data_IF_916505976056
#
_entry.id   IF_916505976056
#
_cell.length_a   1.000
_cell.length_b   1.000
_cell.length_c   1.000
_cell.angle_alpha   90.00
_cell.angle_beta   90.00
_cell.angle_gamma   90.00
#
_symmetry.space_group_name_H-M   'P 1'
#
loop_
_entity.id
_entity.type
_entity.pdbx_description
1 polymer ?
#
# COMPACT_ATOMS: atom_id res chain seq x y z
N UNK A 1 -29.46 48.98 -77.67
CA UNK A 1 -28.76 49.03 -76.28
C UNK A 1 -28.08 47.57 -76.28
N UNK A 2 -26.70 47.48 -76.71
CA UNK A 2 -25.85 47.36 -75.73
C UNK A 2 -24.94 45.70 -75.54
N UNK A 3 -24.40 45.03 -76.10
CA UNK A 3 -23.26 44.51 -75.59
C UNK A 3 -23.00 43.61 -74.97
N UNK A 4 -22.52 42.36 -75.23
CA UNK A 4 -21.15 42.00 -75.49
C UNK A 4 -20.40 41.83 -74.42
N UNK A 5 -20.31 40.35 -74.08
CA UNK A 5 -18.55 40.03 -73.59
C UNK A 5 -17.59 40.65 -72.85
N UNK A 6 -16.96 39.82 -72.27
CA UNK A 6 -15.62 39.71 -71.79
C UNK A 6 -15.27 40.65 -70.27
N UNK A 7 -14.54 39.87 -69.87
CA UNK A 7 -13.27 39.45 -68.84
C UNK A 7 -12.95 40.92 -68.95
N UNK A 8 -12.01 40.84 -67.05
CA UNK A 8 -11.05 39.75 -67.16
C UNK A 8 -10.22 39.84 -65.54
N UNK A 9 -9.78 38.99 -65.12
CA UNK A 9 -8.56 38.78 -64.37
C UNK A 9 -8.21 39.97 -63.15
N UNK A 10 -7.86 39.16 -62.07
CA UNK A 10 -6.76 37.94 -61.71
C UNK A 10 -6.89 38.01 -59.66
N UNK A 11 -6.02 36.63 -59.48
CA UNK A 11 -5.32 36.95 -58.06
C UNK A 11 -6.35 36.96 -56.83
N UNK A 12 -5.81 36.57 -55.72
CA UNK A 12 -5.11 34.94 -55.12
C UNK A 12 -6.13 34.45 -54.07
N UNK A 13 -5.24 33.31 -53.44
CA UNK A 13 -5.49 32.62 -52.47
C UNK A 13 -5.58 31.57 -52.31
N UNK A 14 -5.25 30.78 -52.21
CA UNK A 14 -4.75 29.74 -50.46
C UNK A 14 -6.66 29.16 -50.72
N UNK A 15 -5.41 27.37 -51.18
CA UNK A 15 -6.20 26.31 -50.35
C UNK A 15 -6.61 26.28 -49.02
N UNK A 16 -8.02 26.08 -48.25
CA UNK A 16 -8.07 25.63 -46.76
C UNK A 16 -8.85 24.26 -47.03
N UNK A 17 -7.71 23.09 -47.01
CA UNK A 17 -8.54 21.57 -47.09
C UNK A 17 -8.57 21.89 -45.21
N UNK A 18 -9.03 22.01 -44.13
CA UNK A 18 -8.74 22.03 -42.92
C UNK A 18 -9.16 20.17 -42.82
N UNK A 19 -8.30 19.70 -41.75
CA UNK A 19 -8.21 18.63 -42.19
C UNK A 19 -8.83 18.16 -40.56
N UNK A 20 -9.70 17.76 -40.55
CA UNK A 20 -9.63 16.34 -39.59
C UNK A 20 -8.81 16.38 -37.84
N UNK A 21 -9.79 16.38 -37.46
CA UNK A 21 -9.45 16.42 -35.58
C UNK A 21 -8.80 15.47 -35.53
N UNK A 22 -7.39 15.86 -35.39
CA UNK A 22 -5.83 15.30 -34.58
C UNK A 22 -6.05 15.44 -32.99
N UNK A 23 -6.32 14.36 -32.77
CA UNK A 23 -5.91 13.47 -30.93
C UNK A 23 -4.92 14.84 -30.56
N UNK A 24 -5.54 15.61 -29.60
CA UNK A 24 -4.76 16.36 -28.34
C UNK A 24 -3.63 15.34 -28.02
N UNK A 25 -2.20 15.17 -28.47
CA UNK A 25 -1.21 14.71 -28.47
C UNK A 25 -0.27 16.56 -27.78
N UNK A 26 -0.66 16.87 -27.40
CA UNK A 26 0.16 17.71 -26.82
C UNK A 26 1.45 17.23 -26.54
N UNK A 27 2.64 18.16 -27.25
CA UNK A 27 4.10 17.70 -27.99
C UNK A 27 4.59 17.59 -26.42
N UNK A 28 5.44 17.06 -26.55
CA UNK A 28 6.52 16.61 -25.05
C UNK A 28 7.56 17.81 -24.67
N UNK A 29 7.24 18.75 -25.58
CA UNK A 29 8.20 20.37 -25.59
C UNK A 29 7.66 21.35 -25.05
N UNK A 30 5.55 21.10 -24.52
CA UNK A 30 4.64 22.54 -24.19
C UNK A 30 5.12 22.51 -23.59
N UNK A 31 5.51 21.58 -22.22
CA UNK A 31 4.94 21.49 -20.39
C UNK A 31 6.46 22.58 -20.04
N UNK A 32 6.64 23.90 -20.30
CA UNK A 32 6.75 25.18 -19.72
C UNK A 32 5.58 25.73 -19.33
N UNK A 33 4.53 25.22 -19.43
CA UNK A 33 3.72 26.34 -19.40
C UNK A 33 3.60 27.56 -18.01
N UNK A 34 3.43 28.74 -17.77
CA UNK A 34 3.33 29.60 -17.26
C UNK A 34 4.05 30.47 -16.10
N UNK A 35 4.77 29.46 -15.36
CA UNK A 35 6.39 30.12 -14.35
C UNK A 35 7.48 30.80 -14.98
N UNK A 36 7.60 32.13 -14.55
CA UNK A 36 8.37 32.79 -15.89
C UNK A 36 9.86 32.71 -15.55
N UNK A 37 10.83 32.70 -15.92
CA UNK A 37 11.90 32.04 -16.31
C UNK A 37 13.37 32.45 -14.38
N UNK A 38 12.48 33.73 -14.02
CA UNK A 38 13.57 34.37 -12.93
C UNK A 38 12.95 33.40 -11.13
N UNK A 39 11.67 33.47 -11.83
CA UNK A 39 11.00 32.34 -10.42
C UNK A 39 11.11 31.04 -10.45
N UNK A 40 11.31 31.07 -11.70
CA UNK A 40 11.79 29.07 -12.09
C UNK A 40 13.19 29.08 -11.77
N UNK A 41 14.21 29.63 -11.84
CA UNK A 41 15.72 29.47 -11.43
C UNK A 41 15.95 29.86 -9.68
N UNK A 42 15.08 30.66 -9.36
CA UNK A 42 14.82 30.78 -7.69
C UNK A 42 14.13 29.50 -7.02
N UNK A 43 13.32 28.88 -7.77
CA UNK A 43 12.99 27.37 -7.37
C UNK A 43 13.94 26.09 -7.30
N UNK A 44 14.70 26.27 -8.71
CA UNK A 44 16.19 25.70 -8.64
C UNK A 44 16.99 25.60 -7.97
N UNK A 45 17.30 26.84 -7.24
CA UNK A 45 18.31 26.78 -6.73
C UNK A 45 17.76 26.99 -4.91
N UNK A 46 16.92 26.87 -4.36
CA UNK A 46 16.03 26.94 -3.02
C UNK A 46 15.87 25.44 -3.04
N UNK A 47 15.85 24.66 -4.16
CA UNK A 47 15.36 23.08 -4.08
C UNK A 47 16.98 22.70 -4.39
N UNK A 48 17.88 23.44 -4.38
CA UNK A 48 19.29 22.49 -4.93
C UNK A 48 19.45 21.73 -6.08
N UNK A 49 18.32 21.93 -6.95
CA UNK A 49 18.31 21.34 -8.24
C UNK A 49 18.18 19.96 -8.11
N UNK A 50 17.07 19.50 -7.23
CA UNK A 50 16.58 18.14 -6.91
C UNK A 50 15.60 17.99 -7.20
N UNK A 51 15.03 16.93 -7.45
CA UNK A 51 13.44 16.22 -7.89
C UNK A 51 12.99 16.28 -5.87
N UNK A 52 11.78 17.12 -5.54
CA UNK A 52 12.05 16.83 -4.12
C UNK A 52 10.70 15.26 -4.15
N UNK A 53 10.48 14.87 -4.80
CA UNK A 53 9.66 13.62 -4.41
C UNK A 53 11.36 12.69 -4.29
N UNK A 54 12.06 12.54 -5.55
CA UNK A 54 12.81 11.17 -5.33
C UNK A 54 14.43 11.59 -5.42
N UNK A 55 14.52 12.67 -4.88
CA UNK A 55 15.88 13.01 -4.98
C UNK A 55 17.29 13.67 -5.71
N UNK A 56 16.30 12.85 -7.37
CA UNK A 56 17.21 12.98 -8.35
C UNK A 56 17.82 14.06 -8.85
N UNK A 57 19.49 14.27 -8.67
CA UNK A 57 19.68 15.76 -9.46
C UNK A 57 19.89 16.19 -10.34
N UNK A 58 19.50 17.28 -10.66
CA UNK A 58 19.07 17.92 -12.04
C UNK A 58 21.21 18.54 -12.67
N UNK A 59 20.97 18.73 -14.12
CA UNK A 59 22.14 19.20 -14.78
C UNK A 59 22.71 20.33 -13.73
N UNK A 60 22.25 21.49 -13.26
CA UNK A 60 22.73 22.60 -12.15
C UNK A 60 23.69 21.65 -11.00
N UNK A 61 23.35 20.64 -10.38
CA UNK A 61 24.60 20.13 -9.68
C UNK A 61 25.07 18.70 -10.22
N UNK A 62 25.11 18.30 -11.19
CA UNK A 62 26.15 17.65 -11.52
C UNK A 62 25.18 16.14 -11.96
N UNK A 63 24.35 16.27 -11.66
CA UNK A 63 22.83 15.22 -12.19
C UNK A 63 22.38 15.11 -13.46
N UNK A 64 21.99 14.52 -14.10
CA UNK A 64 21.06 13.89 -15.32
C UNK A 64 20.02 14.26 -15.44
N UNK A 65 18.92 14.45 -14.12
CA UNK A 65 17.78 14.60 -14.60
C UNK A 65 17.29 15.92 -15.19
N UNK A 66 16.01 15.91 -15.86
CA UNK A 66 15.68 17.11 -16.78
C UNK A 66 14.68 17.46 -15.30
N UNK A 67 14.68 18.42 -14.85
CA UNK A 67 13.42 19.22 -13.45
C UNK A 67 12.72 20.32 -14.43
N UNK A 68 11.41 20.09 -13.45
CA UNK A 68 10.45 21.16 -13.97
C UNK A 68 9.59 21.66 -12.78
N UNK A 69 9.46 22.78 -13.01
CA UNK A 69 8.79 23.68 -11.56
C UNK A 69 7.46 23.47 -11.95
N UNK A 70 6.76 22.63 -10.53
CA UNK A 70 5.39 22.27 -10.53
C UNK A 70 4.04 22.75 -9.35
N UNK A 71 3.29 23.50 -9.82
CA UNK A 71 2.43 24.31 -9.04
C UNK A 71 1.82 23.02 -7.83
N UNK A 72 2.14 23.27 -6.72
CA UNK A 72 1.38 22.44 -5.71
C UNK A 72 -0.09 22.49 -5.99
N UNK A 73 -0.42 23.37 -5.92
CA UNK A 73 -2.18 23.67 -6.27
C UNK A 73 -2.00 24.79 -7.51
N UNK A 74 -2.91 24.96 -8.93
CA UNK A 74 -3.87 25.36 -9.72
C UNK A 74 -3.79 27.04 -8.91
N UNK A 75 -4.71 26.47 -7.87
CA UNK A 75 -5.59 27.94 -7.47
C UNK A 75 -5.53 28.18 -6.16
N UNK A 76 -4.14 28.11 -5.68
CA UNK A 76 -4.19 28.37 -3.98
C UNK A 76 -4.81 29.17 -3.05
N UNK A 77 -5.92 28.86 -2.19
CA UNK A 77 -6.26 30.16 -1.88
C UNK A 77 -5.27 30.81 -0.25
N UNK A 78 -5.29 32.11 -0.78
CA UNK A 78 -4.25 33.14 0.42
C UNK A 78 -3.27 33.33 -0.01
N UNK A 79 -2.53 32.85 -1.12
CA UNK A 79 -1.26 33.05 -1.73
C UNK A 79 -1.30 33.35 -3.67
N UNK A 80 -0.43 33.83 -4.39
CA UNK A 80 -0.39 33.78 -5.87
C UNK A 80 -0.13 32.13 -6.13
N UNK A 81 -0.79 32.33 -7.26
CA UNK A 81 -0.56 30.79 -7.79
C UNK A 81 1.46 30.52 -8.73
N UNK A 82 1.96 31.66 -9.18
CA UNK A 82 3.51 31.39 -9.06
C UNK A 82 4.52 32.11 -7.45
N UNK A 83 3.84 31.85 -6.24
CA UNK A 83 4.06 31.92 -5.26
C UNK A 83 5.25 30.95 -4.81
N UNK A 84 6.61 31.44 -4.78
CA UNK A 84 7.79 30.27 -4.51
C UNK A 84 7.07 29.18 -3.47
N UNK A 85 6.38 29.32 -2.71
CA UNK A 85 5.40 28.36 -1.38
C UNK A 85 4.58 27.07 -2.28
N UNK A 86 3.98 27.48 -3.45
CA UNK A 86 2.98 26.81 -4.32
C UNK A 86 3.86 26.29 -5.41
N UNK A 87 5.22 26.25 -5.39
CA UNK A 87 5.86 25.64 -6.03
C UNK A 87 6.62 24.65 -5.88
N UNK A 88 6.73 23.52 -6.36
CA UNK A 88 7.88 22.30 -6.03
C UNK A 88 8.65 22.12 -7.58
N UNK A 89 9.83 21.65 -7.48
CA UNK A 89 10.63 20.82 -8.15
C UNK A 89 10.67 19.37 -8.75
N UNK A 90 10.28 18.89 -9.39
CA UNK A 90 9.74 17.30 -9.77
C UNK A 90 10.77 17.24 -10.83
N UNK A 91 11.05 16.18 -11.07
CA UNK A 91 11.81 15.57 -12.45
C UNK A 91 10.91 15.24 -13.18
N UNK A 92 10.77 15.08 -14.34
CA UNK A 92 9.99 14.56 -15.43
C UNK A 92 8.90 13.98 -15.68
N UNK A 93 9.56 12.15 -14.85
CA UNK A 93 9.30 10.96 -14.41
C UNK A 93 8.14 11.67 -13.16
N UNK A 94 8.07 12.06 -12.38
CA UNK A 94 7.72 11.91 -11.22
C UNK A 94 6.80 13.38 -11.34
N UNK A 95 6.91 14.49 -11.85
CA UNK A 95 5.88 15.23 -12.41
C UNK A 95 4.79 14.83 -13.53
N UNK A 96 5.10 13.73 -14.54
CA UNK A 96 4.13 13.17 -15.05
C UNK A 96 3.40 12.50 -14.61
N UNK A 97 4.17 11.41 -13.37
CA UNK A 97 3.36 10.41 -12.90
C UNK A 97 2.40 11.20 -11.78
N UNK A 98 2.77 13.10 -11.02
CA UNK A 98 1.85 13.72 -10.60
C UNK A 98 0.23 13.60 -11.00
N UNK A 99 0.45 14.21 -12.45
CA UNK A 99 -0.18 14.61 -12.57
C UNK A 99 -1.38 13.73 -13.24
N UNK A 100 -1.05 12.75 -13.17
CA UNK A 100 -1.39 11.09 -13.96
C UNK A 100 -2.50 10.20 -12.66
N UNK A 101 -2.27 11.10 -11.35
CA UNK A 101 -3.26 9.99 -9.96
C UNK A 101 -4.58 10.23 -10.02
N UNK A 102 -5.18 9.53 -9.95
CA UNK A 102 -6.60 9.52 -10.03
C UNK A 102 -6.82 10.33 -8.62
N UNK A 103 -8.24 10.78 -8.56
CA UNK A 103 -8.62 11.87 -8.00
C UNK A 103 -9.53 11.48 -7.27
N UNK A 104 -10.51 11.91 -6.20
CA UNK A 104 -11.37 11.41 -5.65
C UNK A 104 -13.10 11.43 -6.05
N UNK A 105 -12.55 12.22 -7.47
CA UNK A 105 -14.00 12.38 -8.44
C UNK A 105 -13.70 10.79 -9.59
N UNK A 106 -13.01 10.54 -9.34
CA UNK A 106 -12.22 8.86 -10.44
C UNK A 106 -12.89 7.58 -9.48
N UNK A 107 -13.56 8.32 -7.99
CA UNK A 107 -14.15 7.07 -7.32
C UNK A 107 -15.23 6.47 -7.22
N UNK A 108 -15.70 4.92 -7.39
CA UNK A 108 -16.97 4.53 -7.62
C UNK A 108 -17.74 4.71 -6.37
N UNK A 109 -16.88 4.95 -5.32
CA UNK A 109 -17.98 5.03 -4.08
C UNK A 109 -17.93 6.67 -3.72
N UNK A 110 -18.24 7.09 -3.00
CA UNK A 110 -18.46 8.48 -1.91
C UNK A 110 -17.40 8.79 -1.50
N UNK A 111 -16.66 9.17 -1.61
CA UNK A 111 -15.27 9.87 -1.17
C UNK A 111 -15.11 11.59 -0.52
N UNK A 112 -15.73 11.72 0.82
CA UNK A 112 -15.35 13.18 1.78
C UNK A 112 -14.46 13.53 1.90
N UNK A 113 -14.46 14.53 1.83
CA UNK A 113 -13.12 15.98 2.62
C UNK A 113 -12.26 14.85 3.40
N UNK A 114 -12.95 14.43 4.67
CA UNK A 114 -12.70 13.77 5.45
C UNK A 114 -11.48 12.95 5.43
N UNK A 115 -12.07 12.13 4.47
CA UNK A 115 -11.24 10.88 4.13
C UNK A 115 -10.35 11.05 3.21
N UNK A 116 -10.08 12.62 2.51
CA UNK A 116 -8.85 12.49 1.83
C UNK A 116 -7.88 12.84 2.65
N UNK A 117 -7.93 13.31 3.96
CA UNK A 117 -7.03 13.07 5.11
C UNK A 117 -5.88 11.52 5.46
N UNK A 118 -6.83 10.49 5.15
CA UNK A 118 -6.38 9.60 4.92
C UNK A 118 -6.07 9.12 3.52
N UNK A 119 -6.74 8.98 2.89
CA UNK A 119 -6.76 8.45 1.16
C UNK A 119 -5.60 8.71 0.73
N UNK A 120 -5.15 8.28 -0.06
CA UNK A 120 -3.85 8.48 -1.02
C UNK A 120 -4.36 7.77 -2.49
N UNK A 121 -3.97 8.56 -3.44
CA UNK A 121 -4.58 8.34 -5.14
C UNK A 121 -4.71 7.12 -5.15
N UNK A 122 -3.66 6.13 -4.85
CA UNK A 122 -3.56 4.73 -4.79
C UNK A 122 -4.62 4.20 -4.60
N UNK A 123 -5.52 4.40 -3.47
CA UNK A 123 -6.67 4.05 -2.73
C UNK A 123 -7.83 4.32 -3.94
N UNK A 124 -7.89 5.36 -4.50
CA UNK A 124 -9.14 5.41 -5.79
C UNK A 124 -8.65 4.69 -6.83
N UNK A 125 -7.23 4.31 -7.22
CA UNK A 125 -7.25 2.89 -7.70
C UNK A 125 -7.43 1.71 -7.44
N UNK A 126 -7.29 1.30 -6.28
CA UNK A 126 -7.95 0.18 -5.77
C UNK A 126 -9.39 -0.07 -5.71
N UNK A 127 -10.09 1.12 -5.50
CA UNK A 127 -11.09 1.01 -5.39
C UNK A 127 -12.31 0.85 -6.79
N UNK A 128 -11.25 2.06 -7.83
CA UNK A 128 -11.86 1.58 -8.94
C UNK A 128 -11.83 0.16 -9.55
N UNK A 129 -10.25 -0.43 -9.08
CA UNK A 129 -10.22 -1.83 -9.55
C UNK A 129 -10.98 -3.18 -8.67
N UNK A 130 -11.58 -2.93 -8.00
CA UNK A 130 -13.02 -3.54 -6.80
C UNK A 130 -13.87 -3.34 -7.75
N UNK A 131 -14.47 -2.27 -7.59
CA UNK A 131 -15.95 -2.11 -8.73
C UNK A 131 -15.71 -2.54 -9.98
N UNK A 132 -14.57 -2.52 -10.91
CA UNK A 132 -14.80 -3.05 -11.84
C UNK A 132 -14.53 -4.47 -12.56
N UNK A 133 -13.78 -5.24 -11.49
CA UNK A 133 -12.96 -6.25 -11.25
C UNK A 133 -13.01 -7.27 -10.17
N UNK A 134 -14.32 -6.41 -8.86
CA UNK A 134 -13.58 -7.42 -7.46
C UNK A 134 -15.29 -8.18 -7.30
N UNK A 135 -15.04 -9.38 -6.91
CA UNK A 135 -14.37 -9.42 -5.68
C UNK A 135 -12.94 -9.73 -5.95
N UNK A 136 -11.71 -9.70 -5.54
CA UNK A 136 -10.56 -10.19 -5.85
C UNK A 136 -9.53 -10.31 -5.04
N UNK A 137 -8.56 -11.47 -5.07
CA UNK A 137 -7.61 -11.79 -4.04
C UNK A 137 -6.55 -10.52 -4.20
N UNK A 138 -5.33 -10.42 -3.03
CA UNK A 138 -4.37 -8.95 -3.32
C UNK A 138 -4.01 -9.05 -4.34
N UNK A 139 -3.11 -10.27 -4.78
CA UNK A 139 -2.01 -10.08 -5.53
C UNK A 139 -3.19 -10.36 -6.83
N UNK A 140 -4.16 -10.42 -7.35
CA UNK A 140 -4.76 -10.01 -8.62
C UNK A 140 -4.99 -8.19 -8.64
N UNK A 141 -5.29 -8.04 -7.83
CA UNK A 141 -5.59 -6.46 -7.35
C UNK A 141 -4.45 -5.66 -7.53
N UNK A 142 -2.70 -6.08 -6.88
CA UNK A 142 -2.02 -5.66 -7.37
C UNK A 142 -1.28 -5.60 -8.62
N UNK A 143 -1.43 -6.77 -9.58
CA UNK A 143 -1.54 -7.21 -10.69
C UNK A 143 -2.09 -5.97 -11.62
N UNK A 144 -3.41 -5.73 -11.43
CA UNK A 144 -4.35 -5.28 -12.08
C UNK A 144 -4.27 -3.72 -12.07
N UNK A 145 -3.66 -3.42 -10.92
CA UNK A 145 -3.56 -2.16 -10.83
C UNK A 145 -2.54 -0.79 -12.05
N UNK A 146 -3.09 0.29 -12.44
CA UNK A 146 -2.07 0.96 -13.60
C UNK A 146 -0.68 1.10 -12.94
N UNK A 147 -0.50 1.71 -11.56
CA UNK A 147 0.52 1.46 -10.27
C UNK A 147 1.54 0.54 -10.42
N UNK A 148 3.08 -0.25 -10.81
CA UNK A 148 3.97 -0.98 -10.50
C UNK A 148 3.89 -0.97 -8.06
N UNK A 149 2.91 -1.49 -7.89
CA UNK A 149 2.78 -1.50 -6.52
C UNK A 149 3.24 -3.42 -5.91
N UNK A 150 3.88 -3.15 -4.65
CA UNK A 150 4.08 -4.68 -4.46
C UNK A 150 2.82 -5.16 -3.53
N UNK A 151 2.51 -6.31 -3.57
CA UNK A 151 1.48 -7.15 -2.69
C UNK A 151 1.12 -6.68 -1.48
N UNK A 152 2.42 -6.40 -0.98
CA UNK A 152 2.72 -6.36 0.52
C UNK A 152 1.57 -4.85 0.69
N UNK A 153 2.11 -3.70 -0.20
CA UNK A 153 1.49 -1.93 -0.40
C UNK A 153 0.12 -2.26 -0.47
N UNK A 154 -0.05 -2.86 -1.03
CA UNK A 154 -1.83 -3.24 -1.85
C UNK A 154 -2.58 -3.84 -0.70
N UNK A 155 -1.85 -4.09 -0.08
CA UNK A 155 -2.74 -5.02 1.65
C UNK A 155 -2.70 -4.48 2.78
N UNK A 156 -1.70 -3.35 2.99
CA UNK A 156 -1.39 -2.23 3.72
C UNK A 156 -3.35 -1.45 3.46
N UNK A 157 -2.92 -0.81 2.06
CA UNK A 157 -4.01 0.22 2.00
C UNK A 157 -5.29 -0.51 1.73
N UNK A 158 -5.45 -1.94 1.68
CA UNK A 158 -7.01 -2.55 1.85
C UNK A 158 -7.29 -2.70 3.22
N UNK A 159 -6.07 -3.09 4.35
CA UNK A 159 -6.40 -2.54 5.64
C UNK A 159 -7.11 -1.18 5.97
N UNK A 160 -6.63 0.00 5.53
CA UNK A 160 -7.00 1.33 5.54
C UNK A 160 -8.37 1.94 4.98
N UNK A 161 -8.65 1.13 3.59
CA UNK A 161 -9.81 1.33 2.70
C UNK A 161 -10.90 0.17 3.69
N UNK A 162 -10.58 -1.12 4.21
CA UNK A 162 -11.65 -1.44 5.09
C UNK A 162 -11.79 -1.47 6.46
N UNK A 163 -10.82 -0.24 7.09
CA UNK A 163 -10.76 0.07 8.35
C UNK A 163 -11.19 2.08 8.25
N UNK A 164 -11.75 2.43 7.18
CA UNK A 164 -11.60 3.76 7.17
C UNK A 164 -12.72 4.30 7.81
N UNK A 165 -13.84 4.19 8.01
CA UNK A 165 -14.56 4.39 9.17
C UNK A 165 -14.54 4.16 10.47
N UNK A 166 -13.68 3.48 10.95
CA UNK A 166 -12.34 3.43 12.23
C UNK A 166 -11.40 4.38 12.26
N UNK A 167 -11.22 5.14 11.23
CA UNK A 167 -10.54 6.21 11.28
C UNK A 167 -10.92 7.84 10.68
N UNK A 168 -11.51 7.45 10.41
CA UNK A 168 -11.77 9.41 9.97
C UNK A 168 -13.55 9.12 10.99
N UNK A 169 -13.97 10.14 11.70
CA UNK A 169 -14.98 10.24 12.69
C UNK A 169 -16.21 10.50 11.92
N UNK A 170 -15.98 11.42 11.28
CA UNK A 170 -17.49 11.99 9.76
C UNK A 170 -17.90 10.75 9.17
N UNK A 171 -16.91 9.56 8.93
CA UNK A 171 -17.47 8.40 8.36
C UNK A 171 -18.36 7.10 8.94
N UNK A 172 -19.40 6.73 9.08
CA UNK A 172 -19.99 5.94 9.75
C UNK A 172 -20.16 4.64 8.98
N UNK A 173 -19.42 4.52 7.42
CA UNK A 173 -20.42 3.34 6.53
C UNK A 173 -18.99 2.83 6.42
N UNK A 174 -18.63 1.42 6.20
CA UNK A 174 -17.31 0.86 5.62
C UNK A 174 -17.82 0.85 4.20
N UNK A 175 -16.28 0.93 3.31
CA UNK A 175 -16.61 0.67 1.68
C UNK A 175 -15.92 -0.37 1.09
N UNK A 176 -14.35 -0.86 1.97
CA UNK A 176 -13.91 -2.11 1.60
C UNK A 176 -14.23 -3.15 2.30
N UNK A 177 -14.22 -4.32 2.42
CA UNK A 177 -14.62 -5.77 2.78
C UNK A 177 -13.34 -6.71 2.55
N UNK A 178 -13.25 -7.49 3.46
CA UNK A 178 -12.61 -8.59 2.99
C UNK A 178 -13.36 -10.30 3.66
N UNK A 179 -13.28 -11.33 2.15
CA UNK A 179 -14.47 -12.39 2.61
C UNK A 179 -13.08 -13.36 3.26
N UNK A 180 -14.15 -13.57 4.45
CA UNK A 180 -13.49 -14.62 5.64
C UNK A 180 -13.23 -15.94 5.07
N UNK A 181 -13.89 -16.96 4.22
CA UNK A 181 -14.45 -17.68 3.71
C UNK A 181 -13.16 -17.64 2.18
N UNK A 182 -13.49 -17.19 1.11
CA UNK A 182 -12.77 -16.64 -0.17
C UNK A 182 -11.38 -16.04 0.37
N UNK A 183 -11.03 -15.25 1.47
CA UNK A 183 -10.03 -14.47 1.35
C UNK A 183 -10.01 -13.05 0.86
N UNK A 184 -11.09 -12.90 -0.67
CA UNK A 184 -11.31 -11.97 -1.74
C UNK A 184 -11.38 -10.56 -1.02
N UNK A 185 -10.86 -9.33 -1.10
CA UNK A 185 -11.41 -8.12 -1.20
C UNK A 185 -12.67 -7.72 -1.99
N UNK A 186 -13.39 -7.16 -1.61
CA UNK A 186 -14.60 -6.24 -2.45
C UNK A 186 -15.33 -5.06 -1.55
N UNK A 187 -15.65 -4.59 -2.79
CA UNK A 187 -16.75 -3.39 -2.05
C UNK A 187 -17.24 -4.09 -1.54
N UNK A 188 -18.09 -3.60 0.02
CA UNK A 188 -19.01 -4.09 0.94
C UNK A 188 -20.13 -4.93 0.67
N UNK A 189 -20.96 -4.32 -0.42
CA UNK A 189 -22.04 -5.02 -1.72
C UNK A 189 -21.56 -6.78 -2.61
N UNK A 190 -19.59 -6.46 -2.50
CA UNK A 190 -19.32 -7.71 -3.23
C UNK A 190 -19.03 -8.82 -1.89
N UNK A 191 -18.87 -8.62 -1.05
CA UNK A 191 -18.76 -9.98 -0.12
C UNK A 191 -19.64 -10.18 0.55
N UNK A 192 -19.68 -11.38 1.10
CA UNK A 192 -21.11 -12.30 1.56
C UNK A 192 -20.60 -12.32 3.07
N UNK A 193 -19.20 -13.30 3.35
CA UNK A 193 -18.93 -13.15 4.59
C UNK A 193 -18.04 -12.60 5.31
N UNK A 194 -18.30 -11.41 6.08
CA UNK A 194 -17.37 -10.26 5.76
C UNK A 194 -16.40 -10.74 7.17
N UNK A 195 -15.38 -10.21 6.85
CA UNK A 195 -14.07 -10.62 7.38
C UNK A 195 -14.20 -10.01 9.15
N UNK A 196 -14.60 -9.02 8.96
CA UNK A 196 -14.81 -8.12 9.94
C UNK A 196 -15.45 -8.67 11.26
N UNK A 197 -15.29 -7.97 12.69
CA UNK A 197 -15.59 -8.97 13.63
C UNK A 197 -15.63 -9.84 13.79
N UNK A 198 -15.26 -10.65 12.68
CA UNK A 198 -14.71 -12.39 13.03
C UNK A 198 -13.51 -12.90 13.86
N UNK A 199 -14.01 -13.81 14.84
CA UNK A 199 -13.29 -14.44 15.80
C UNK A 199 -12.38 -15.35 15.09
N UNK A 200 -11.32 -15.86 14.81
CA UNK A 200 -10.78 -16.51 13.40
C UNK A 200 -10.65 -17.83 14.63
N UNK A 201 -10.99 -19.15 13.94
CA UNK A 201 -10.34 -20.30 14.64
C UNK A 201 -8.74 -20.86 14.73
N UNK A 202 -7.79 -20.11 13.88
CA UNK A 202 -6.47 -20.29 13.80
C UNK A 202 -5.74 -19.70 15.44
N UNK A 203 -5.43 -20.24 16.16
CA UNK A 203 -4.82 -19.70 17.53
C UNK A 203 -3.82 -18.20 17.13
N UNK A 204 -2.81 -18.62 15.72
CA UNK A 204 -1.98 -17.32 15.99
C UNK A 204 -2.59 -16.53 15.30
N UNK A 205 -3.33 -16.67 14.16
CA UNK A 205 -4.18 -15.40 14.66
C UNK A 205 -5.43 -14.77 14.58
N UNK A 206 -5.82 -15.57 15.93
CA UNK A 206 -6.89 -15.12 17.12
C UNK A 206 -5.33 -14.09 17.76
N UNK A 207 -4.43 -14.67 18.54
CA UNK A 207 -3.77 -14.13 18.96
C UNK A 207 -3.11 -13.08 18.43
N UNK A 208 -2.73 -12.77 17.07
CA UNK A 208 -2.45 -11.61 16.08
C UNK A 208 -3.77 -10.66 16.66
N UNK A 209 -4.81 -10.79 16.25
CA UNK A 209 -5.92 -10.06 16.25
C UNK A 209 -6.27 -9.27 17.28
N UNK A 210 -6.07 -10.43 18.56
CA UNK A 210 -6.24 -9.65 20.16
C UNK A 210 -4.82 -8.58 20.16
N UNK A 211 -3.70 -8.94 19.85
CA UNK A 211 -2.71 -7.90 20.36
C UNK A 211 -2.88 -6.88 19.05
N UNK A 212 -3.49 -6.49 17.94
CA UNK A 212 -3.38 -5.79 17.06
C UNK A 212 -4.74 -4.67 17.80
N UNK A 213 -5.66 -5.31 18.13
CA UNK A 213 -6.87 -4.32 18.84
C UNK A 213 -6.45 -3.98 20.44
N UNK A 214 -5.82 -4.90 21.35
CA UNK A 214 -5.01 -4.15 22.37
C UNK A 214 -3.80 -2.98 21.83
N UNK A 215 -3.55 -2.62 20.55
CA UNK A 215 -2.43 -1.43 20.52
C UNK A 215 -3.72 -0.54 19.78
N UNK A 216 -4.82 -0.64 19.26
CA UNK A 216 -5.78 0.15 18.91
C UNK A 216 -6.49 0.89 20.64
N UNK A 217 -6.97 0.05 21.20
CA UNK A 217 -7.59 0.06 22.45
C UNK A 217 -6.61 1.20 23.19
N UNK A 218 -5.57 1.33 23.06
CA UNK A 218 -4.35 1.88 23.89
C UNK A 218 -4.33 3.19 23.25
N UNK A 219 -3.83 3.21 22.45
CA UNK A 219 -4.06 4.26 21.18
C UNK A 219 -5.52 4.99 21.31
N UNK A 220 -6.52 4.51 21.34
CA UNK A 220 -7.81 5.37 21.84
C UNK A 220 -7.96 5.67 22.83
N UNK A 221 -7.37 5.32 23.67
CA UNK A 221 -7.57 5.75 25.36
C UNK A 221 -6.13 6.68 25.21
N UNK A 222 -5.51 7.08 24.45
CA UNK A 222 -4.35 8.42 24.88
C UNK A 222 -3.43 7.79 25.25
N UNK A 223 -2.65 6.51 25.33
CA UNK A 223 -1.59 6.09 25.35
C UNK A 223 -0.20 6.32 24.16
N UNK A 224 0.67 6.79 24.56
CA UNK A 224 2.19 7.16 23.67
C UNK A 224 2.28 5.63 22.79
N UNK A 225 2.55 6.45 21.94
CA UNK A 225 3.19 5.16 20.55
C UNK A 225 4.44 4.15 21.43
N UNK A 226 5.31 5.67 22.06
CA UNK A 226 6.47 5.10 23.13
C UNK A 226 6.37 3.96 23.92
N UNK A 227 5.23 4.20 24.50
CA UNK A 227 4.85 3.75 25.73
C UNK A 227 4.29 2.13 25.66
N UNK A 228 3.60 2.13 24.24
CA UNK A 228 2.73 0.61 23.56
C UNK A 228 3.96 0.05 23.38
N UNK A 229 5.68 0.55 22.57
CA UNK A 229 6.21 -0.30 21.92
C UNK A 229 6.96 -0.68 23.57
N UNK A 230 7.46 -0.18 24.25
CA UNK A 230 8.07 -0.50 25.45
C UNK A 230 7.39 -1.52 26.62
N UNK A 231 6.43 -1.42 26.23
CA UNK A 231 5.28 -2.35 26.65
C UNK A 231 5.45 -3.89 26.10
N UNK A 232 5.03 -3.48 24.94
CA UNK A 232 4.41 -4.87 24.16
C UNK A 232 5.73 -5.82 23.50
N UNK A 233 7.13 -4.83 23.29
CA UNK A 233 8.17 -4.91 23.01
C UNK A 233 7.77 -5.22 21.29
N UNK A 234 7.38 -4.21 20.87
CA UNK A 234 7.36 -4.45 19.31
C UNK A 234 7.84 -3.15 18.67
N UNK A 235 8.42 -3.43 17.57
CA UNK A 235 9.25 -1.98 17.12
C UNK A 235 8.01 -1.07 16.36
N UNK A 236 8.26 0.15 16.31
CA UNK A 236 7.68 1.42 15.94
C UNK A 236 6.87 1.17 14.77
N UNK A 237 7.27 0.87 13.78
CA UNK A 237 6.57 -0.02 12.43
C UNK A 237 5.69 -0.66 12.73
N UNK A 238 6.16 -1.45 13.53
CA UNK A 238 4.65 -2.92 14.02
C UNK A 238 3.45 -2.06 14.56
N UNK A 239 3.50 -1.12 15.12
CA UNK A 239 2.40 -0.44 15.86
C UNK A 239 1.40 0.39 14.95
N UNK A 240 1.96 0.57 13.74
CA UNK A 240 1.37 1.25 12.40
C UNK A 240 0.53 0.17 12.28
N UNK A 241 1.35 -0.62 11.15
CA UNK A 241 0.58 -1.78 10.86
C UNK A 241 -1.03 -2.80 11.67
N UNK A 242 -0.33 -3.00 13.23
CA UNK A 242 -1.49 -3.49 14.38
C UNK A 242 -2.61 -2.63 14.43
N UNK A 243 -2.24 -1.35 14.39
CA UNK A 243 -3.59 -0.18 14.42
C UNK A 243 -4.19 -0.03 12.83
N UNK A 244 -3.64 -0.42 11.92
CA UNK A 244 -4.23 -0.41 10.78
C UNK A 244 -5.52 -1.81 10.87
N UNK A 245 -4.59 -2.92 10.66
CA UNK A 245 -5.16 -4.07 10.87
C UNK A 245 -6.69 -4.36 11.67
N UNK A 246 -6.47 -3.70 13.08
CA UNK A 246 -7.32 -3.31 13.92
C UNK A 246 -8.56 -2.61 13.48
N UNK A 247 -8.49 -1.57 13.13
CA UNK A 247 -9.13 -0.61 12.47
C UNK A 247 -10.31 -1.77 11.23
N UNK A 248 -9.52 -2.45 10.37
CA UNK A 248 -10.24 -3.03 9.59
C UNK A 248 -11.02 -4.08 10.16
N UNK A 249 -10.16 -5.30 10.65
CA UNK A 249 -10.94 -5.94 11.43
C UNK A 249 -12.10 -5.76 12.74
N UNK A 250 -11.90 -4.55 13.44
CA UNK A 250 -12.56 -4.46 14.69
C UNK A 250 -12.90 -5.55 15.33
N UNK A 251 -12.03 -6.01 16.43
CA UNK A 251 -12.09 -7.37 16.23
C UNK A 251 -12.65 -7.08 17.80
N UNK A 252 -13.55 -8.19 18.34
CA UNK A 252 -14.64 -8.04 19.22
C UNK A 252 -13.43 -8.43 20.72
N UNK A 253 -12.44 -7.59 20.90
CA UNK A 253 -11.98 -8.34 22.38
C UNK A 253 -12.51 -8.38 23.08
N UNK A 254 -13.58 -7.81 23.45
CA UNK A 254 -14.56 -7.41 24.81
C UNK A 254 -15.45 -8.57 24.97
N UNK A 255 -15.63 -9.64 24.43
CA UNK A 255 -16.04 -11.38 24.02
C UNK A 255 -14.82 -12.10 25.10
N UNK A 256 -13.88 -11.83 25.43
CA UNK A 256 -13.06 -12.67 26.21
C UNK A 256 -13.05 -11.91 27.17
N UNK A 257 -13.24 -10.99 27.99
CA UNK A 257 -12.96 -10.13 29.25
C UNK A 257 -13.66 -10.44 30.35
N UNK A 258 -14.85 -11.71 29.84
CA UNK A 258 -15.67 -11.87 30.93
C UNK A 258 -15.35 -13.04 31.40
N UNK A 259 -13.67 -12.94 31.88
CA UNK A 259 -13.13 -14.01 33.07
C UNK A 259 -12.17 -12.70 34.35
N UNK A 260 -12.87 -11.61 34.38
CA UNK A 260 -11.91 -11.04 35.78
C UNK A 260 -12.72 -11.35 36.77
N UNK A 261 -11.48 -11.46 37.51
CA UNK A 261 -11.57 -11.69 39.16
C UNK A 261 -12.67 -10.89 39.35
N UNK A 262 -13.53 -11.25 40.43
CA UNK A 262 -14.79 -10.51 41.08
C UNK A 262 -14.04 -9.15 41.74
N UNK A 263 -14.52 -8.24 41.46
CA UNK A 263 -14.23 -7.09 42.33
C UNK A 263 -14.62 -7.14 43.40
N UNK A 264 -13.96 -7.81 44.63
CA UNK A 264 -14.44 -7.55 46.26
C UNK A 264 -15.10 -6.19 46.21
N UNK A 265 -16.60 -6.00 45.87
CA UNK A 265 -17.74 -4.86 46.61
C UNK A 265 -18.43 -5.71 47.20
N UNK A 266 -18.31 -6.69 48.35
CA UNK A 266 -19.41 -6.67 49.10
C UNK A 266 -18.62 -7.84 50.18
N UNK A 267 -18.05 -6.94 50.90
CA UNK A 267 -17.85 -7.08 52.13
C UNK A 267 -17.82 -5.99 53.34
N UNK A 268 -19.38 -6.16 53.48
CA UNK A 268 -19.81 -5.91 54.78
C UNK A 268 -20.58 -6.96 55.00
N UNK A 269 -20.73 -7.50 56.36
CA UNK A 269 -20.13 -7.20 57.43
C UNK A 269 -20.05 -8.72 57.61
N UNK A 270 -19.22 -9.73 58.78
CA UNK A 270 -19.24 -10.69 59.66
C UNK A 270 -18.17 -10.85 60.50
N UNK A 271 -17.65 -9.81 61.45
CA UNK A 271 -17.05 -10.02 62.69
C UNK A 271 -15.92 -11.46 62.53
N UNK A 272 -15.16 -10.71 63.25
CA UNK A 272 -13.98 -11.35 63.63
C UNK A 272 -13.68 -12.48 64.20
N UNK A 273 -12.96 -13.76 64.19
CA UNK A 273 -11.94 -14.38 65.17
C UNK A 273 -11.85 -15.19 63.91
N UNK A 274 -10.21 -16.16 63.97
CA UNK A 274 -9.12 -15.18 65.04
C UNK A 274 -7.67 -16.61 64.42
N UNK A 275 -6.70 -16.35 65.11
CA UNK A 275 -5.56 -17.10 64.77
C UNK A 275 -4.70 -17.57 63.66
N UNK A 276 -3.82 -17.44 63.67
CA UNK A 276 -2.40 -17.50 63.52
C UNK A 276 -2.15 -19.06 62.96
N UNK A 277 -1.69 -18.92 61.65
CA UNK A 277 -0.28 -19.93 61.35
C UNK A 277 0.28 -19.64 59.96
N UNK A 278 1.66 -19.11 60.44
CA UNK A 278 2.81 -19.84 60.07
C UNK A 278 3.22 -19.77 58.78
N UNK A 279 4.41 -19.05 58.33
CA UNK A 279 5.37 -19.16 57.78
C UNK A 279 5.32 -20.49 55.98
N UNK A 280 6.04 -19.60 55.22
CA UNK A 280 6.38 -19.77 53.66
C UNK A 280 7.07 -18.74 53.07
N UNK A 281 7.84 -18.62 52.84
CA UNK A 281 8.83 -17.22 51.99
C UNK A 281 9.21 -18.49 50.64
N UNK A 282 9.12 -17.31 49.70
CA UNK A 282 9.97 -17.60 48.10
C UNK A 282 9.94 -19.16 47.91
N UNK A 283 9.46 -19.32 46.60
CA UNK A 283 10.30 -19.78 45.34
C UNK A 283 9.34 -19.95 44.61
N UNK A 284 9.06 -19.03 43.11
CA UNK A 284 8.88 -19.80 41.28
C UNK A 284 8.82 -18.51 40.88
N UNK A 285 9.61 -17.50 41.20
CA UNK A 285 10.21 -16.46 40.76
C UNK A 285 11.30 -16.29 39.74
N UNK A 286 11.79 -17.69 39.40
CA UNK A 286 13.12 -17.37 38.10
C UNK A 286 12.72 -19.22 37.01
N UNK A 287 12.75 -18.56 36.17
CA UNK A 287 13.27 -18.96 34.85
C UNK A 287 12.25 -18.91 33.63
N UNK A 288 12.92 -17.99 33.37
CA UNK A 288 12.51 -17.53 31.35
C UNK A 288 13.87 -16.59 31.46
N UNK A 289 15.43 -16.92 30.92
CA UNK A 289 16.44 -16.48 30.50
C UNK A 289 16.69 -17.76 29.28
N UNK A 290 16.65 -17.75 28.00
CA UNK A 290 17.55 -17.88 26.73
C UNK A 290 16.34 -18.06 25.71
N UNK A 291 16.35 -16.64 24.76
CA UNK A 291 15.86 -16.41 23.63
C UNK A 291 16.86 -15.83 22.82
N UNK A 292 17.65 -16.23 22.08
CA UNK A 292 18.73 -15.44 21.15
C UNK A 292 17.88 -14.46 20.31
N UNK A 293 18.60 -13.71 20.01
CA UNK A 293 18.41 -12.62 19.11
C UNK A 293 18.39 -13.10 17.90
N UNK A 294 17.65 -13.42 17.10
CA UNK A 294 17.58 -13.52 15.57
C UNK A 294 16.57 -12.46 14.97
N UNK A 295 16.51 -10.90 14.88
CA UNK A 295 16.03 -9.93 13.66
C UNK A 295 15.98 -9.99 12.38
N UNK A 296 14.54 -11.28 12.37
CA UNK A 296 14.25 -10.92 11.18
C UNK A 296 13.06 -11.60 10.94
N UNK A 297 12.11 -11.45 11.61
CA UNK A 297 10.61 -11.46 11.46
C UNK A 297 9.88 -11.34 10.09
N UNK A 298 9.32 -12.71 9.39
CA UNK A 298 8.83 -12.72 8.04
C UNK A 298 7.76 -11.44 7.75
N UNK A 299 8.03 -10.54 7.03
CA UNK A 299 7.08 -9.87 6.32
C UNK A 299 5.86 -10.94 5.39
N UNK A 300 4.68 -10.89 6.55
CA UNK A 300 3.64 -11.67 5.68
C UNK A 300 3.70 -13.06 5.65
N UNK A 301 3.77 -13.84 6.41
CA UNK A 301 3.18 -14.84 6.37
C UNK A 301 1.38 -15.14 5.73
N UNK A 302 1.33 -15.56 4.29
CA UNK A 302 0.10 -15.33 4.00
C UNK A 302 -0.86 -16.08 4.59
N UNK A 303 -1.97 -14.79 4.76
CA UNK A 303 -2.91 -15.46 5.65
C UNK A 303 -3.84 -16.69 4.41
N UNK A 304 -3.59 -17.74 4.87
CA UNK A 304 -4.01 -18.72 3.59
C UNK A 304 -5.03 -18.96 4.49
N UNK A 305 -6.03 -18.70 3.81
CA UNK A 305 -7.45 -18.80 4.00
C UNK A 305 -7.86 -20.14 2.78
N UNK A 306 -8.69 -21.38 3.68
CA UNK A 306 -8.87 -22.54 2.03
C UNK A 306 -8.10 -23.27 1.98
N UNK A 307 -8.40 -24.71 1.69
CA UNK A 307 -7.74 -25.90 2.03
C UNK A 307 -6.89 -25.47 0.64
N UNK A 308 -5.32 -26.33 0.17
CA UNK A 308 -4.80 -26.36 -1.03
C UNK A 308 -6.10 -27.11 -1.91
N UNK A 309 -6.31 -26.44 -2.99
CA UNK A 309 -6.95 -27.30 -4.22
C UNK A 309 -5.42 -28.80 -4.26
N UNK A 310 -6.57 -29.52 -5.03
CA UNK A 310 -5.34 -30.78 -4.91
C UNK A 310 -5.06 -30.58 -6.59
N UNK A 311 -3.42 -30.20 -6.52
CA UNK A 311 -2.94 -30.19 -8.25
C UNK A 311 -3.56 -31.09 -9.29
N UNK A 312 -4.37 -30.90 -10.43
CA UNK A 312 -4.68 -31.55 -11.32
C UNK A 312 -3.68 -32.68 -11.69
N UNK A 313 -3.72 -34.01 -11.63
CA UNK A 313 -2.71 -35.12 -12.00
C UNK A 313 -3.00 -34.97 -13.54
N UNK A 314 -1.56 -35.01 -14.13
CA UNK A 314 -1.33 -35.05 -15.47
C UNK A 314 -1.47 -36.45 -16.24
N UNK A 315 -2.73 -36.20 -16.94
CA UNK A 315 -3.20 -37.45 -18.06
C UNK A 315 -2.28 -37.54 -18.98
N UNK A 316 -1.29 -38.42 -18.92
CA UNK A 316 -0.71 -39.16 -19.91
C UNK A 316 -1.74 -39.47 -21.41
N UNK A 317 -1.72 -38.98 -22.30
CA UNK A 317 -2.35 -39.48 -23.70
C UNK A 317 -1.27 -38.86 -24.47
N UNK A 318 -0.43 -39.89 -25.31
CA UNK A 318 0.35 -39.50 -26.84
C UNK A 318 -0.43 -39.05 -27.49
N UNK A 319 0.54 -38.08 -28.10
CA UNK A 319 0.19 -37.41 -29.19
C UNK A 319 1.31 -37.71 -30.32
N UNK A 320 1.19 -38.38 -30.92
CA UNK A 320 1.95 -38.64 -31.81
C UNK A 320 1.45 -37.47 -33.54
N UNK A 321 2.46 -36.10 -33.68
CA UNK A 321 2.36 -36.02 -34.67
C UNK A 321 3.64 -35.23 -34.84
N UNK A 322 5.09 -35.35 -35.79
CA UNK A 322 6.19 -34.32 -36.37
C UNK A 322 5.44 -32.77 -36.35
N UNK A 323 6.09 -31.65 -36.73
CA UNK A 323 7.02 -31.24 -37.56
C UNK A 323 6.92 -29.41 -37.33
N UNK A 324 8.37 -28.83 -37.43
CA UNK A 324 8.81 -27.81 -37.72
C UNK A 324 8.44 -26.21 -36.46
N UNK A 325 9.77 -26.34 -35.55
CA UNK A 325 9.83 -24.99 -35.10
C UNK A 325 10.87 -24.87 -34.00
N UNK A 326 12.28 -24.61 -34.25
CA UNK A 326 13.21 -24.49 -33.38
C UNK A 326 13.27 -23.19 -32.19
N UNK A 327 12.97 -23.32 -31.12
CA UNK A 327 13.86 -22.53 -29.88
C UNK A 327 14.73 -22.28 -29.67
N UNK A 328 15.59 -21.33 -29.50
CA UNK A 328 16.76 -21.14 -29.25
C UNK A 328 16.68 -20.47 -27.83
N UNK A 329 17.20 -21.85 -27.42
CA UNK A 329 18.14 -21.73 -25.86
C UNK A 329 17.87 -20.79 -24.46
N UNK A 330 16.92 -21.55 -23.49
CA UNK A 330 16.68 -21.30 -22.27
C UNK A 330 17.73 -22.26 -21.37
N UNK A 331 17.77 -23.76 -22.21
CA UNK A 331 18.69 -24.37 -20.97
C UNK A 331 19.93 -24.51 -20.95
N UNK A 332 20.96 -23.14 -20.99
CA UNK A 332 22.14 -23.01 -21.41
C UNK A 332 22.30 -22.33 -19.71
N UNK A 333 21.49 -20.87 -19.83
CA UNK A 333 21.29 -20.09 -18.45
C UNK A 333 21.29 -20.87 -17.02
N UNK A 334 20.24 -21.71 -17.62
CA UNK A 334 19.51 -22.64 -15.86
C UNK A 334 21.19 -23.82 -15.68
N UNK A 335 21.44 -23.98 -16.71
CA UNK A 335 22.92 -25.12 -16.38
C UNK A 335 23.60 -24.25 -15.63
N UNK A 336 24.11 -23.37 -16.34
CA UNK A 336 25.11 -21.60 -15.22
C UNK A 336 24.65 -21.23 -13.74
N UNK A 337 23.55 -21.39 -13.81
CA UNK A 337 22.74 -20.83 -12.45
C UNK A 337 22.85 -22.03 -10.94
N UNK A 338 22.73 -23.69 -11.78
CA UNK A 338 23.15 -24.47 -10.84
C UNK A 338 24.27 -25.00 -10.28
N UNK A 339 25.23 -25.06 -11.49
CA UNK A 339 26.50 -25.10 -11.23
C UNK A 339 27.52 -23.94 -10.29
N UNK A 340 26.68 -22.72 -10.38
CA UNK A 340 27.10 -21.53 -9.35
C UNK A 340 26.43 -22.08 -8.10
N UNK A 341 25.16 -22.44 -7.65
CA UNK A 341 24.43 -22.72 -6.67
C UNK A 341 25.41 -23.92 -6.42
N UNK A 342 26.09 -25.09 -6.55
CA UNK A 342 26.22 -25.96 -6.04
C UNK A 342 27.59 -25.43 -5.35
N UNK A 343 28.71 -24.88 -6.20
CA UNK A 343 29.69 -24.32 -5.75
C UNK A 343 29.63 -23.18 -4.38
N UNK A 344 29.09 -22.84 -4.59
CA UNK A 344 28.67 -21.87 -3.22
C UNK A 344 27.94 -22.75 -1.81
N UNK A 345 27.11 -24.00 -2.29
CA UNK A 345 27.15 -24.98 -0.96
C UNK A 345 28.42 -25.73 -0.47
N UNK A 346 29.10 -26.47 -1.57
CA UNK A 346 30.40 -26.29 -1.47
C UNK A 346 31.31 -25.70 -0.49
N UNK A 347 31.45 -24.52 -1.09
CA UNK A 347 32.37 -23.11 -0.25
C UNK A 347 31.75 -23.67 1.59
N UNK A 348 30.23 -22.99 1.40
CA UNK A 348 29.84 -23.25 2.88
C UNK A 348 30.06 -24.31 3.79
N UNK A 349 29.71 -25.84 3.34
CA UNK A 349 29.97 -26.81 3.86
C UNK A 349 31.39 -27.12 4.21
N UNK A 350 32.87 -26.59 3.37
CA UNK A 350 34.52 -26.39 3.56
C UNK A 350 34.27 -25.49 5.20
N UNK A 351 33.55 -24.23 5.24
CA UNK A 351 33.62 -23.02 5.96
C UNK A 351 33.15 -24.04 7.21
N UNK A 352 32.10 -24.77 7.19
CA UNK A 352 31.32 -25.29 8.67
C UNK A 352 31.74 -26.51 8.97
N UNK A 353 32.82 -27.44 7.96
CA UNK A 353 33.85 -28.57 8.24
C UNK A 353 35.10 -27.44 9.17
N UNK A 354 35.42 -26.92 9.15
CA UNK A 354 36.47 -25.70 9.37
C UNK A 354 35.98 -25.20 11.02
N UNK A 355 35.21 -24.99 11.09
CA UNK A 355 34.14 -24.32 12.37
C UNK A 355 33.88 -25.30 13.04
N UNK A 356 33.65 -26.55 12.84
CA UNK A 356 33.47 -27.87 13.68
C UNK A 356 34.67 -28.93 14.09
N UNK A 357 36.04 -27.78 13.83
CA UNK A 357 37.39 -28.85 14.06
C UNK A 357 37.91 -28.10 15.23
#
# INVERSE_FOLDING_TARGET
MADAELRPNAEESSGETAGSDESGVTSPRECHETVDPETREEVLTEYRHRCQACGRRGLGEGGLATLHVHHIERDPDGMGEHDLENLTLLCRSCHSWFHQQSTPDDSPVEITEADQSVLLPQDIEILRYLADEGPARTGDIAGGLPSDHSVSAVRERLWVLMGLDNLVDARDRQIVDKDVETGEWGLVEQVENSARGHIPDDPQLLLQRMEDEQVRQALDRGCDRSDIIDVLGISRRTTFNKQKRACAYDFPLSAFSRGGRPTDSERSDHSATGADTATGESDEQQRLDAVTDQDSEPMGRTETWGAPEPAPEPQSADEDVEDAGQPVSRDRADEGLRVHLQQAIDALQEVDDTLSR
#
